data_IF_516535955583
#
_entry.id   IF_516535955583
#
_cell.length_a   1.000
_cell.length_b   1.000
_cell.length_c   1.000
_cell.angle_alpha   90.00
_cell.angle_beta   90.00
_cell.angle_gamma   90.00
#
_symmetry.space_group_name_H-M   'P 1'
#
loop_
_entity.id
_entity.type
_entity.pdbx_description
1 polymer ?
#
# COMPACT_ATOMS: atom_id res chain seq x y z
N UNK A 1 14.75 6.89 -2.81
CA UNK A 1 15.36 6.59 -1.14
C UNK A 1 14.56 7.11 -0.47
N UNK A 2 13.96 6.37 0.56
CA UNK A 2 13.10 6.66 1.63
C UNK A 2 14.00 6.00 2.97
N UNK A 3 12.87 6.22 3.91
CA UNK A 3 13.04 5.88 5.41
C UNK A 3 12.42 5.07 5.46
N UNK A 4 12.42 4.00 6.06
CA UNK A 4 11.85 2.58 6.58
C UNK A 4 10.66 3.13 7.81
N UNK A 5 9.28 3.17 7.38
CA UNK A 5 8.67 3.27 8.61
C UNK A 5 8.61 1.82 9.16
N UNK A 6 8.41 1.35 10.57
CA UNK A 6 8.21 0.31 11.50
C UNK A 6 6.86 0.78 12.45
N UNK A 7 6.21 0.27 12.38
CA UNK A 7 4.65 0.35 13.15
C UNK A 7 4.06 1.60 13.53
N UNK A 8 4.09 2.15 12.49
CA UNK A 8 3.72 3.84 12.27
C UNK A 8 4.90 5.03 12.64
N UNK A 9 6.37 4.88 12.96
CA UNK A 9 7.77 5.30 13.11
C UNK A 9 8.26 5.12 12.60
N UNK A 10 9.22 6.07 12.35
CA UNK A 10 10.64 6.17 11.34
C UNK A 10 11.41 5.15 12.20
N UNK A 11 11.88 4.02 11.37
CA UNK A 11 12.98 2.70 11.81
C UNK A 11 14.29 3.69 12.31
N UNK A 12 14.89 3.11 12.89
CA UNK A 12 16.05 3.56 13.40
C UNK A 12 17.02 2.36 13.41
N UNK A 13 18.39 2.65 13.46
CA UNK A 13 19.16 1.69 14.03
C UNK A 13 19.69 1.84 15.41
N UNK A 14 20.75 0.65 15.54
CA UNK A 14 21.19 0.47 17.69
C UNK A 14 21.38 1.68 17.39
N UNK A 15 22.18 2.80 16.50
CA UNK A 15 23.17 3.92 16.92
C UNK A 15 22.24 5.06 16.60
N UNK A 16 21.45 4.77 16.62
CA UNK A 16 20.47 6.31 16.20
C UNK A 16 20.46 6.71 15.32
N UNK A 17 21.31 6.27 14.04
CA UNK A 17 20.29 6.85 12.21
C UNK A 17 19.04 6.25 11.93
N UNK A 18 19.17 7.17 11.08
CA UNK A 18 17.63 6.31 10.32
C UNK A 18 18.10 5.19 8.81
N UNK A 19 17.23 4.71 8.97
CA UNK A 19 17.40 3.30 8.55
C UNK A 19 16.36 3.72 6.60
N UNK A 20 17.30 3.73 5.93
CA UNK A 20 17.08 4.01 4.84
C UNK A 20 16.88 2.81 4.00
N UNK A 21 15.74 2.72 3.04
CA UNK A 21 15.37 2.04 2.00
C UNK A 21 15.37 2.35 0.88
N UNK A 22 15.33 1.34 -0.10
CA UNK A 22 15.45 1.56 -2.04
C UNK A 22 15.50 0.06 -2.80
N UNK A 23 14.49 0.68 -3.90
CA UNK A 23 14.40 -0.11 -4.70
C UNK A 23 13.25 -0.78 -4.49
N UNK A 24 13.35 -2.16 -4.30
CA UNK A 24 11.55 -3.44 -4.01
C UNK A 24 11.55 -2.61 -2.74
N UNK A 25 11.65 -2.51 -2.09
CA UNK A 25 11.82 -2.51 -0.25
C UNK A 25 10.77 -0.89 -0.14
N UNK A 26 11.90 0.29 -0.93
CA UNK A 26 10.54 1.69 -0.88
C UNK A 26 9.50 1.43 -1.54
N UNK A 27 9.22 0.73 -2.84
CA UNK A 27 8.04 0.60 -3.78
C UNK A 27 7.14 0.00 -2.85
N UNK A 28 7.71 -0.83 -1.85
CA UNK A 28 6.55 -2.24 -1.11
C UNK A 28 5.92 -1.09 -0.25
N UNK A 29 7.04 -0.32 0.70
CA UNK A 29 6.44 0.35 1.48
C UNK A 29 5.36 2.00 0.83
N UNK A 30 5.80 2.31 -0.46
CA UNK A 30 4.69 3.69 -1.05
C UNK A 30 3.45 2.47 -0.68
N UNK A 31 3.77 1.70 -1.40
CA UNK A 31 2.22 0.85 -2.26
C UNK A 31 1.38 0.50 -0.90
N UNK A 32 2.15 0.04 0.15
CA UNK A 32 1.56 -0.30 1.71
C UNK A 32 0.71 1.48 1.94
N UNK A 33 1.40 2.32 1.86
CA UNK A 33 0.89 3.62 2.42
C UNK A 33 -0.33 3.90 1.74
N UNK A 34 0.02 3.93 0.42
CA UNK A 34 -1.22 4.48 -0.59
C UNK A 34 -2.33 3.33 -0.34
N UNK A 35 -1.91 2.34 0.17
CA UNK A 35 -3.48 1.28 0.37
C UNK A 35 -4.23 1.95 1.83
N UNK A 36 -3.50 1.79 2.88
CA UNK A 36 -4.04 2.15 3.97
C UNK A 36 -4.05 3.48 3.97
N UNK A 37 -3.96 4.45 3.36
CA UNK A 37 -4.22 5.84 2.95
C UNK A 37 -5.80 5.89 2.55
N UNK A 38 -6.81 6.54 3.20
CA UNK A 38 -7.71 7.11 2.22
C UNK A 38 -7.62 8.27 1.30
N UNK A 39 -8.26 8.15 0.04
CA UNK A 39 -7.74 9.14 -0.95
C UNK A 39 -8.42 10.13 -0.22
N UNK A 40 -7.39 11.53 -0.06
CA UNK A 40 -8.23 12.81 -0.18
C UNK A 40 -7.81 13.51 1.73
N UNK A 41 -7.56 12.30 2.26
CA UNK A 41 -6.86 12.20 4.13
C UNK A 41 -5.27 13.29 4.11
N UNK A 42 -4.52 13.10 2.66
CA UNK A 42 -3.25 13.38 2.90
C UNK A 42 -3.69 14.93 2.64
N UNK A 43 -2.98 15.88 3.92
CA UNK A 43 -3.21 17.17 3.86
C UNK A 43 -2.43 18.07 2.50
N UNK A 44 -1.22 17.14 2.41
CA UNK A 44 -0.40 17.89 1.45
C UNK A 44 -0.36 17.03 0.00
N UNK A 45 -1.00 16.23 0.01
CA UNK A 45 -1.59 15.20 -1.37
C UNK A 45 -3.03 14.79 -1.48
N UNK A 46 -3.59 14.96 -1.73
CA UNK A 46 -5.53 14.89 -2.03
C UNK A 46 -5.44 13.75 -2.85
N UNK A 47 -4.53 12.97 -4.09
CA UNK A 47 -4.39 12.00 -4.62
C UNK A 47 -4.02 10.98 -4.32
N UNK A 48 -2.85 11.23 -2.82
CA UNK A 48 -2.42 10.12 -2.81
C UNK A 48 -3.69 9.59 -1.83
N UNK A 49 -3.87 7.77 -1.92
CA UNK A 49 -4.25 6.88 -1.08
C UNK A 49 -5.56 6.17 -2.14
N UNK A 50 -6.04 5.52 -1.24
CA UNK A 50 -6.88 4.40 -1.96
C UNK A 50 -8.44 4.91 -1.86
N UNK A 51 -9.68 5.10 -2.86
CA UNK A 51 -10.92 5.50 -2.19
C UNK A 51 -11.72 4.00 -2.17
N UNK A 52 -11.75 3.72 -1.09
CA UNK A 52 -12.82 2.86 -0.36
C UNK A 52 -14.30 2.68 -0.47
N UNK A 53 -14.60 4.54 -0.71
CA UNK A 53 -16.24 4.57 -0.27
C UNK A 53 -17.08 3.90 -1.01
N UNK A 54 -17.89 2.93 -0.64
CA UNK A 54 -18.67 1.88 -1.26
C UNK A 54 -18.62 0.39 -1.38
N UNK A 55 -16.97 -0.15 -1.03
CA UNK A 55 -16.68 -1.14 -0.61
C UNK A 55 -17.22 -1.31 0.38
N UNK A 56 -17.65 -3.03 0.32
CA UNK A 56 -18.37 -3.64 1.65
C UNK A 56 -16.94 -4.71 1.64
N UNK A 57 -16.92 -5.22 2.98
CA UNK A 57 -16.11 -6.66 3.19
C UNK A 57 -16.70 -7.97 2.57
N UNK A 58 -18.02 -7.55 2.64
CA UNK A 58 -19.22 -8.90 2.44
C UNK A 58 -18.85 -9.33 0.24
N UNK A 59 -18.83 -8.49 -0.01
CA UNK A 59 -18.96 -8.22 -1.48
C UNK A 59 -17.97 -9.20 -2.12
N UNK A 60 -19.01 -9.98 -2.92
CA UNK A 60 -18.35 -11.18 -3.76
C UNK A 60 -17.33 -10.82 -4.40
N UNK A 61 -17.08 -9.37 -5.39
CA UNK A 61 -16.76 -9.08 -5.85
C UNK A 61 -15.17 -8.10 -5.68
N UNK A 62 -14.94 -8.32 -4.34
CA UNK A 62 -14.43 -7.14 -3.19
C UNK A 62 -12.83 -7.57 -3.68
N UNK A 63 -12.34 -8.54 -4.15
CA UNK A 63 -11.04 -8.47 -4.32
C UNK A 63 -10.47 -7.82 -5.79
N UNK A 64 -11.63 -8.41 -6.77
CA UNK A 64 -11.26 -7.69 -8.14
C UNK A 64 -11.74 -6.11 -8.16
N UNK A 65 -12.30 -5.45 -7.22
CA UNK A 65 -12.84 -4.28 -7.38
C UNK A 65 -11.31 -3.62 -6.15
N UNK A 66 -10.81 -4.03 -5.30
CA UNK A 66 -9.65 -3.56 -4.47
C UNK A 66 -8.18 -3.87 -5.50
N UNK A 67 -8.15 -4.91 -6.56
CA UNK A 67 -6.90 -4.82 -7.26
C UNK A 67 -7.22 -3.35 -8.48
N UNK A 68 -8.18 -3.01 -8.81
CA UNK A 68 -8.64 -2.17 -9.72
C UNK A 68 -8.13 -0.55 -9.06
N UNK A 69 -8.79 -0.39 -7.53
CA UNK A 69 -8.51 0.70 -7.12
C UNK A 69 -7.40 0.94 -6.94
N UNK A 70 -6.61 -0.58 -6.34
CA UNK A 70 -5.07 -0.18 -5.25
C UNK A 70 -3.83 0.47 -7.02
N UNK A 71 -4.69 -0.20 -8.04
CA UNK A 71 -3.85 -0.25 -9.51
C UNK A 71 -3.80 1.23 -9.46
N UNK A 72 -5.03 1.72 -9.75
CA UNK A 72 -5.37 3.25 -9.97
C UNK A 72 -4.81 3.69 -9.23
N UNK A 73 -4.64 3.81 -7.63
CA UNK A 73 -4.02 4.24 -6.36
C UNK A 73 -2.47 4.68 -6.57
N UNK A 74 -1.75 3.40 -6.99
CA UNK A 74 -0.57 3.15 -7.36
C UNK A 74 0.13 3.55 -8.57
N UNK A 75 -0.97 4.21 -9.88
CA UNK A 75 -0.32 4.59 -11.29
C UNK A 75 1.31 5.27 -11.17
N UNK A 76 0.70 6.32 -10.01
CA UNK A 76 2.07 7.37 -9.81
C UNK A 76 3.22 6.66 -9.23
N UNK A 77 3.75 5.76 -9.04
CA UNK A 77 4.64 4.92 -8.01
C UNK A 77 5.70 4.88 -9.54
N UNK A 78 6.53 5.23 -9.56
CA UNK A 78 7.44 5.16 -10.72
C UNK A 78 7.95 3.69 -10.69
N UNK A 79 8.16 2.79 -12.07
CA UNK A 79 8.38 1.56 -12.22
C UNK A 79 7.70 0.59 -11.33
N UNK A 80 6.45 0.68 -11.12
CA UNK A 80 6.10 -0.33 -10.00
C UNK A 80 4.52 -0.68 -10.64
N UNK A 81 4.59 -2.02 -10.59
CA UNK A 81 3.24 -2.46 -10.95
C UNK A 81 2.45 -3.56 -9.53
N UNK A 82 1.11 -3.35 -9.63
CA UNK A 82 1.00 -4.40 -8.53
C UNK A 82 -0.32 -5.20 -8.76
N UNK A 83 -0.56 -5.66 -8.06
CA UNK A 83 -1.91 -7.18 -7.85
C UNK A 83 -2.41 -7.42 -6.75
N UNK A 84 -3.41 -7.50 -6.79
CA UNK A 84 -4.42 -7.90 -5.50
C UNK A 84 -4.10 -9.43 -5.42
N UNK A 85 -3.82 -10.15 -5.02
CA UNK A 85 -3.65 -11.58 -5.06
C UNK A 85 -4.59 -12.63 -4.39
N UNK A 86 -5.22 -11.85 -3.77
CA UNK A 86 -6.36 -12.04 -2.30
C UNK A 86 -6.89 -11.62 -1.50
N UNK A 87 -8.01 -11.41 -0.77
CA UNK A 87 -8.62 -10.62 -0.25
C UNK A 87 -9.76 -11.17 1.16
N UNK A 88 -9.19 -11.23 2.30
CA UNK A 88 -9.58 -12.40 2.78
C UNK A 88 -9.63 -12.05 4.34
N UNK A 89 -11.26 -11.99 5.05
CA UNK A 89 -11.17 -10.88 6.22
C UNK A 89 -10.77 -9.46 6.44
N UNK A 90 -10.87 -8.73 5.69
CA UNK A 90 -10.55 -7.44 4.93
C UNK A 90 -8.91 -7.48 5.20
N UNK A 91 -8.01 -8.64 4.72
CA UNK A 91 -6.78 -8.48 4.61
C UNK A 91 -6.56 -8.84 3.42
N UNK A 92 -5.97 -7.55 2.58
CA UNK A 92 -5.66 -7.65 1.38
C UNK A 92 -3.72 -8.27 0.73
N UNK A 93 -3.70 -9.38 0.54
CA UNK A 93 -2.22 -9.92 0.03
C UNK A 93 -1.78 -9.18 -1.35
N UNK A 94 -0.82 -8.28 -1.28
CA UNK A 94 -0.79 -7.45 -2.72
C UNK A 94 0.75 -7.90 -3.12
N UNK A 95 1.05 -8.54 -4.45
CA UNK A 95 2.30 -8.55 -5.59
C UNK A 95 2.75 -6.75 -5.68
N UNK A 96 3.70 -6.50 -5.19
CA UNK A 96 4.27 -5.06 -6.09
C UNK A 96 5.84 -6.14 -6.44
N UNK A 97 5.67 -4.94 -7.99
CA UNK A 97 6.80 -5.42 -9.04
C UNK A 97 7.52 -3.98 -9.25
N UNK A 98 8.52 -4.43 -8.83
CA UNK A 98 9.58 -2.95 -9.22
C UNK A 98 10.58 -3.34 -9.96
N UNK A 99 10.85 -2.68 -11.25
CA UNK A 99 11.87 -3.17 -11.96
C UNK A 99 12.50 -4.90 -12.13
N UNK A 100 11.16 -4.93 -12.49
CA UNK A 100 11.52 -7.21 -12.59
C UNK A 100 12.01 -7.50 -10.89
N UNK A 101 11.91 -7.23 -9.57
CA UNK A 101 11.76 -7.37 -8.81
C UNK A 101 10.87 -7.92 -8.41
N UNK A 102 10.09 -8.90 -7.32
CA UNK A 102 8.93 -9.08 -7.06
C UNK A 102 8.82 -9.18 -5.25
N UNK A 103 8.00 -8.61 -4.74
CA UNK A 103 7.66 -8.86 -3.25
C UNK A 103 5.93 -8.49 -2.90
N UNK A 104 6.13 -9.46 -1.54
CA UNK A 104 5.04 -9.52 -1.41
C UNK A 104 4.18 -8.63 -0.57
N UNK A 105 3.04 -7.96 0.22
CA UNK A 105 3.01 -7.27 0.88
C UNK A 105 1.70 -7.69 1.65
N UNK A 106 1.27 -7.77 3.04
CA UNK A 106 -0.05 -7.79 3.64
C UNK A 106 -0.12 -6.59 4.17
N UNK A 107 -1.92 -6.18 3.27
CA UNK A 107 -2.37 -5.23 4.32
C UNK A 107 -4.05 -5.22 4.92
N UNK A 108 -3.85 -4.83 6.34
CA UNK A 108 -5.36 -4.94 6.83
C UNK A 108 -5.94 -3.75 6.85
N UNK A 109 -7.27 -3.90 6.17
CA UNK A 109 -7.69 -2.76 5.77
C UNK A 109 -9.15 -2.65 6.57
N UNK A 110 -9.15 -3.48 7.42
CA UNK A 110 -10.23 -3.51 9.01
C UNK A 110 -10.79 -2.20 8.88
N UNK A 111 -9.67 -1.10 9.01
CA UNK A 111 -9.82 0.66 9.30
C UNK A 111 -10.26 1.26 8.21
N UNK A 112 -10.35 0.92 6.99
CA UNK A 112 -11.14 1.67 6.07
C UNK A 112 -12.27 1.12 5.34
N UNK A 113 -12.37 -0.16 5.37
CA UNK A 113 -13.49 -1.26 4.96
C UNK A 113 -14.59 -0.63 6.05
N UNK A 114 -15.57 -0.48 5.17
CA UNK A 114 -17.13 -0.53 6.06
C UNK A 114 -17.98 -1.37 6.28
#
# INVERSE_FOLDING_TARGET
MDVRLSDGDIAMTASGDYLYITGIEEAVQRVRISALTMKGDFVYDRELGTDYRGLRADDSMLCEKLDMLIKESCADIFDTQVEVLSCENSVAVIRVIYQNNEATTEVDLSGVLQ
#
